data_IF_639484744547
#
_entry.id   IF_639484744547
#
_cell.length_a   1.000
_cell.length_b   1.000
_cell.length_c   1.000
_cell.angle_alpha   90.00
_cell.angle_beta   90.00
_cell.angle_gamma   90.00
#
_symmetry.space_group_name_H-M   'P 1'
#
loop_
_entity.id
_entity.type
_entity.pdbx_description
1 polymer ?
#
# COMPACT_ATOMS: atom_id res chain seq x y z
N UNK A 1 22.83 22.87 14.10
CA UNK A 1 23.47 22.06 13.37
C UNK A 1 22.79 20.85 13.29
N UNK A 2 22.07 20.17 13.00
CA UNK A 2 21.34 18.93 12.25
C UNK A 2 20.71 18.89 11.28
N UNK A 3 22.08 19.33 10.10
CA UNK A 3 21.79 19.68 8.38
C UNK A 3 21.36 17.98 7.54
N UNK A 4 22.46 17.21 8.45
CA UNK A 4 23.04 15.87 7.46
C UNK A 4 21.88 15.00 7.16
N UNK A 5 21.04 14.99 7.90
CA UNK A 5 19.44 14.06 8.19
C UNK A 5 18.41 14.21 7.15
N UNK A 6 18.56 15.72 6.53
CA UNK A 6 17.16 15.80 5.36
C UNK A 6 17.91 15.62 4.19
N UNK A 7 19.48 15.98 3.70
CA UNK A 7 20.19 16.15 2.91
C UNK A 7 20.22 14.59 2.51
N UNK A 8 20.55 13.57 3.42
CA UNK A 8 20.78 12.74 3.02
C UNK A 8 19.25 11.69 2.68
N UNK A 9 18.11 12.10 3.22
CA UNK A 9 16.67 11.96 2.50
C UNK A 9 16.37 12.28 1.07
N UNK A 10 16.94 13.36 0.83
CA UNK A 10 16.82 13.94 -0.59
C UNK A 10 17.49 13.59 -1.53
N UNK A 11 18.69 13.33 -1.42
CA UNK A 11 19.46 11.75 -2.47
C UNK A 11 18.83 11.21 -2.41
N UNK A 12 18.38 10.35 -1.52
CA UNK A 12 17.71 8.96 -1.79
C UNK A 12 16.28 9.11 -2.89
N UNK A 13 15.61 9.80 -2.39
CA UNK A 13 14.45 10.55 -2.88
C UNK A 13 15.16 10.57 -4.63
N UNK A 14 15.81 11.91 -4.80
CA UNK A 14 16.31 12.13 -6.24
C UNK A 14 17.01 10.67 -6.86
N UNK A 15 17.37 9.95 -6.58
CA UNK A 15 18.30 8.15 -7.13
C UNK A 15 17.31 7.79 -7.32
N UNK A 16 15.88 7.33 -6.57
CA UNK A 16 14.68 6.86 -7.12
C UNK A 16 14.10 7.26 -8.12
N UNK A 17 14.11 8.77 -7.91
CA UNK A 17 12.97 9.45 -9.16
C UNK A 17 13.91 9.45 -10.97
N UNK A 18 15.09 9.30 -10.39
CA UNK A 18 16.06 9.24 -11.60
C UNK A 18 15.71 7.78 -11.93
N UNK A 19 16.04 6.78 -11.27
CA UNK A 19 15.61 5.37 -11.73
C UNK A 19 14.86 5.05 -12.25
N UNK A 20 13.14 5.37 -11.80
CA UNK A 20 11.77 5.08 -12.26
C UNK A 20 11.77 6.24 -13.08
N UNK A 21 12.12 7.19 -13.38
CA UNK A 21 11.62 8.57 -14.57
C UNK A 21 10.36 9.32 -13.80
N UNK A 22 9.76 8.99 -12.50
CA UNK A 22 8.61 9.83 -12.28
C UNK A 22 9.20 10.54 -11.14
N UNK A 23 8.56 11.55 -11.08
CA UNK A 23 8.41 12.41 -9.89
C UNK A 23 8.03 11.89 -8.52
N UNK A 24 8.69 12.65 -7.33
CA UNK A 24 8.66 11.99 -6.12
C UNK A 24 6.93 12.14 -5.64
N UNK A 25 7.04 10.58 -4.46
CA UNK A 25 5.74 10.65 -4.10
C UNK A 25 5.75 9.55 -3.46
N UNK A 26 4.93 9.83 -2.10
CA UNK A 26 4.63 8.68 -1.16
C UNK A 26 4.90 7.51 -1.43
N UNK A 27 4.34 6.94 -2.19
CA UNK A 27 4.54 5.36 -2.79
C UNK A 27 5.68 5.05 -3.26
N UNK A 28 6.75 5.59 -3.69
CA UNK A 28 8.13 5.31 -3.95
C UNK A 28 9.04 5.31 -2.12
N UNK A 29 8.42 5.50 -1.50
CA UNK A 29 8.75 5.26 0.11
C UNK A 29 9.17 3.11 -0.03
N UNK A 30 8.31 2.91 -0.55
CA UNK A 30 7.84 1.42 -0.21
C UNK A 30 9.23 1.02 -1.74
N UNK A 31 10.05 0.19 -0.59
CA UNK A 31 11.18 -0.28 -1.39
C UNK A 31 10.94 -1.63 -2.47
N UNK A 32 9.38 -1.88 -2.59
CA UNK A 32 9.00 -3.53 -3.44
C UNK A 32 8.47 -2.31 -4.82
N UNK A 33 7.94 -1.45 -4.88
CA UNK A 33 7.11 -0.40 -5.25
C UNK A 33 8.10 0.16 -6.69
N UNK A 34 7.97 -0.32 -7.59
CA UNK A 34 8.33 0.68 -8.90
C UNK A 34 6.89 1.49 -9.83
N UNK A 35 7.06 2.99 -9.62
CA UNK A 35 5.52 3.36 -10.14
C UNK A 35 5.37 2.92 -11.60
N UNK A 36 6.56 3.25 -12.25
CA UNK A 36 6.94 2.75 -13.68
C UNK A 36 6.69 1.37 -14.34
N UNK A 37 6.77 0.08 -13.11
CA UNK A 37 6.95 -1.40 -13.71
C UNK A 37 5.75 -1.57 -13.19
N UNK A 38 4.96 -1.04 -12.27
CA UNK A 38 3.80 -1.80 -11.77
C UNK A 38 2.75 -0.83 -11.73
N UNK A 39 2.92 0.61 -12.86
CA UNK A 39 1.50 1.10 -13.38
C UNK A 39 0.57 0.08 -13.91
N UNK A 40 1.12 -1.02 -14.96
CA UNK A 40 -0.03 -1.72 -15.34
C UNK A 40 -1.03 -2.37 -13.88
N UNK A 41 -0.67 -2.27 -13.06
CA UNK A 41 -1.41 -2.70 -11.53
C UNK A 41 -1.43 -1.26 -11.36
N UNK A 42 -2.48 -0.36 -11.44
CA UNK A 42 -3.20 0.85 -11.09
C UNK A 42 -3.88 -0.22 -10.05
N UNK A 43 -3.69 0.33 -8.52
CA UNK A 43 -4.31 -0.61 -7.18
C UNK A 43 -5.06 -0.17 -7.53
N UNK A 44 -5.96 0.89 -7.38
CA UNK A 44 -7.71 1.83 -7.56
C UNK A 44 -8.21 0.60 -8.70
N UNK A 45 -8.07 0.45 -9.96
CA UNK A 45 -8.36 -0.13 -10.94
C UNK A 45 -8.43 -1.97 -10.35
N UNK A 46 -7.53 -2.13 -9.73
CA UNK A 46 -7.30 -3.52 -9.78
C UNK A 46 -8.16 -4.02 -8.68
N UNK A 47 -8.71 -3.00 -7.48
CA UNK A 47 -9.13 -3.50 -6.31
C UNK A 47 -11.09 -3.10 -7.29
N UNK A 48 -10.98 -2.11 -7.80
CA UNK A 48 -12.37 -2.75 -8.83
C UNK A 48 -12.86 -3.88 -9.56
N UNK A 49 -11.74 -4.01 -9.96
CA UNK A 49 -11.64 -5.62 -10.94
C UNK A 49 -11.67 -6.43 -10.12
N UNK A 50 -11.86 -6.64 -9.06
CA UNK A 50 -12.11 -7.87 -8.36
C UNK A 50 -10.74 -8.70 -8.09
N UNK A 51 -9.56 -7.99 -8.17
CA UNK A 51 -8.27 -8.88 -8.37
C UNK A 51 -7.93 -9.29 -7.26
N UNK A 52 -8.00 -8.41 -5.58
CA UNK A 52 -7.53 -8.47 -4.45
C UNK A 52 -8.22 -9.77 -4.00
N UNK A 53 -9.55 -9.86 -4.43
CA UNK A 53 -10.46 -10.93 -4.04
C UNK A 53 -10.50 -11.57 -4.65
N UNK A 54 -9.31 -11.93 -5.72
CA UNK A 54 -9.38 -12.82 -6.35
C UNK A 54 -8.00 -14.02 -5.25
N UNK A 55 -7.25 -12.92 -5.37
CA UNK A 55 -5.47 -13.46 -4.02
C UNK A 55 -5.85 -14.17 -3.21
N UNK A 56 -6.68 -13.47 -2.03
CA UNK A 56 -7.59 -14.09 -1.38
C UNK A 56 -7.70 -15.66 -1.15
N UNK A 57 -9.02 -15.78 -2.24
CA UNK A 57 -9.45 -17.01 -2.75
C UNK A 57 -8.09 -18.02 -2.82
N UNK A 58 -7.17 -17.18 -3.82
CA UNK A 58 -6.34 -18.17 -3.61
C UNK A 58 -5.07 -18.51 -2.66
N UNK A 59 -4.78 -17.73 -1.86
CA UNK A 59 -4.64 -17.84 -0.73
C UNK A 59 -4.68 -18.80 0.51
N UNK A 60 -6.30 -18.68 0.10
CA UNK A 60 -6.74 -19.69 1.03
C UNK A 60 -7.01 -21.50 0.51
N UNK A 61 -6.76 -20.97 -0.98
CA UNK A 61 -6.63 -22.74 -1.77
C UNK A 61 -5.30 -23.18 -1.06
N UNK A 62 -4.07 -22.30 -0.53
CA UNK A 62 -2.56 -22.74 -0.72
C UNK A 62 -2.65 -22.64 0.87
N UNK A 63 -3.42 -22.33 1.71
CA UNK A 63 -3.65 -22.73 3.15
C UNK A 63 -2.67 -21.55 3.91
N UNK A 64 -2.45 -20.11 3.00
CA UNK A 64 -1.79 -18.65 3.90
C UNK A 64 -2.74 -18.19 4.58
N UNK A 65 -3.65 -18.70 3.67
CA UNK A 65 -4.65 -17.93 5.08
C UNK A 65 -5.85 -18.42 5.66
N UNK A 66 -6.38 -18.46 6.99
CA UNK A 66 -7.55 -19.08 7.43
C UNK A 66 -8.63 -17.56 7.96
N UNK A 67 -9.41 -18.57 8.52
CA UNK A 67 -10.59 -17.73 8.95
C UNK A 67 -10.18 -16.83 10.01
N UNK A 68 -9.09 -17.36 11.24
CA UNK A 68 -8.57 -17.16 11.98
C UNK A 68 -7.99 -15.70 11.86
N UNK A 69 -6.93 -15.54 10.81
CA UNK A 69 -6.34 -14.25 9.79
C UNK A 69 -7.33 -13.46 9.81
N UNK A 70 -8.76 -13.89 9.34
CA UNK A 70 -9.17 -12.88 8.81
C UNK A 70 -9.64 -11.67 10.11
N UNK A 71 -10.08 -12.46 11.00
CA UNK A 71 -10.85 -12.13 12.61
C UNK A 71 -9.31 -10.92 13.06
N UNK A 72 -8.11 -11.51 13.10
CA UNK A 72 -7.07 -10.46 13.19
C UNK A 72 -6.79 -9.65 12.41
N UNK A 73 -6.47 -9.76 10.60
CA UNK A 73 -7.55 -8.48 9.84
C UNK A 73 -8.30 -7.44 10.22
N UNK A 74 -9.21 -7.96 10.23
CA UNK A 74 -10.66 -6.93 10.56
C UNK A 74 -10.31 -6.30 12.08
N UNK A 75 -9.35 -6.62 13.01
CA UNK A 75 -9.34 -6.39 14.20
C UNK A 75 -8.62 -5.13 14.25
N UNK A 76 -6.95 -5.43 13.40
CA UNK A 76 -6.30 -4.43 12.93
C UNK A 76 -6.58 -3.26 12.09
N UNK A 77 -7.45 -3.63 11.01
CA UNK A 77 -7.76 -2.18 10.59
C UNK A 77 -8.98 -1.22 11.23
N UNK A 78 -9.18 -2.02 12.23
CA UNK A 78 -10.04 -1.08 13.03
C UNK A 78 -9.30 -0.06 13.74
N UNK A 79 -7.64 -0.61 13.92
CA UNK A 79 -6.93 0.82 14.71
C UNK A 79 -6.21 1.78 13.74
N UNK A 80 -6.47 1.22 12.24
CA UNK A 80 -6.11 2.32 11.27
C UNK A 80 -6.33 3.72 11.48
N UNK A 81 -5.72 4.98 11.37
CA UNK A 81 -5.96 6.21 11.21
C UNK A 81 -6.34 6.58 10.00
N UNK A 82 -7.84 7.30 9.95
CA UNK A 82 -8.29 7.29 9.26
C UNK A 82 -8.26 9.15 8.87
N UNK A 83 -8.03 9.41 7.53
CA UNK A 83 -7.35 10.82 7.26
C UNK A 83 -9.11 11.76 7.66
N UNK A 84 -9.13 12.94 8.11
CA UNK A 84 -10.12 13.66 8.61
C UNK A 84 -11.45 13.63 7.64
N UNK A 85 -10.89 13.44 6.55
CA UNK A 85 -12.52 13.51 5.16
C UNK A 85 -13.32 12.12 5.42
N UNK A 86 -12.79 11.43 5.99
CA UNK A 86 -13.21 10.07 5.51
C UNK A 86 -13.54 8.88 6.81
N UNK A 87 -14.57 8.43 7.15
CA UNK A 87 -15.36 7.71 8.39
C UNK A 87 -15.61 6.13 8.17
N UNK A 88 -15.48 5.41 9.05
CA UNK A 88 -15.90 3.96 9.17
C UNK A 88 -17.16 4.08 8.89
N UNK A 89 -17.25 2.84 7.84
CA UNK A 89 -18.83 2.15 7.99
C UNK A 89 -19.14 1.74 8.83
N UNK A 90 -20.22 1.81 9.55
CA UNK A 90 -21.23 1.07 10.34
C UNK A 90 -21.22 -0.14 9.79
N UNK A 91 -21.36 -1.20 10.75
CA UNK A 91 -21.95 -2.48 10.10
C UNK A 91 -23.48 -2.78 10.27
N UNK A 92 -24.19 -1.70 9.65
CA UNK A 92 -25.91 -1.98 9.57
C UNK A 92 -26.31 -1.21 8.33
N UNK A 93 -25.91 -1.16 7.27
CA UNK A 93 -26.64 -0.75 5.97
C UNK A 93 -26.72 -1.92 4.87
#
# INVERSE_FOLDING_TARGET
MNDGYITTHKTQQEEKQASSGTKWSEVHRLPYFDVVRYVTVDPMHNLFLGTPKKMIEVWQDFGLLDSTDFSAMATESTTIIIPRQYTKLSEGM
#
